data_IF_991845964343
#
_entry.id   IF_991845964343
#
_cell.length_a   1.000
_cell.length_b   1.000
_cell.length_c   1.000
_cell.angle_alpha   90.00
_cell.angle_beta   90.00
_cell.angle_gamma   90.00
#
_symmetry.space_group_name_H-M   'P 1'
#
loop_
_entity.id
_entity.type
_entity.pdbx_description
1 polymer ?
#
# COMPACT_ATOMS: atom_id res chain seq x y z
N UNK A 1 -9.69 -34.41 36.07
CA UNK A 1 -8.56 -33.64 35.94
C UNK A 1 -7.92 -33.19 35.82
N UNK A 2 -7.12 -32.37 34.75
CA UNK A 2 -6.09 -32.48 34.42
C UNK A 2 -6.12 -31.01 33.64
N UNK A 3 -5.72 -30.17 34.28
CA UNK A 3 -5.11 -28.41 34.39
C UNK A 3 -4.18 -28.04 33.65
N UNK A 4 -3.99 -28.22 32.38
CA UNK A 4 -3.00 -27.41 31.51
C UNK A 4 -3.15 -26.56 31.38
N UNK A 5 -1.87 -25.79 32.43
CA UNK A 5 -1.55 -24.02 33.23
C UNK A 5 -0.88 -23.87 31.58
N UNK A 6 -0.96 -22.60 30.63
CA UNK A 6 -0.64 -22.18 29.84
C UNK A 6 0.19 -20.82 30.43
N UNK A 7 1.63 -21.34 29.99
CA UNK A 7 2.67 -20.41 30.40
C UNK A 7 2.56 -19.04 29.55
N UNK A 8 2.32 -18.08 30.87
CA UNK A 8 2.34 -16.66 30.62
C UNK A 8 3.69 -16.46 30.26
N UNK A 9 3.94 -15.92 28.77
CA UNK A 9 4.50 -14.36 28.24
C UNK A 9 4.85 -14.62 26.90
N UNK A 10 4.24 -13.96 26.16
CA UNK A 10 4.28 -13.89 24.59
C UNK A 10 5.77 -12.71 24.53
N UNK A 11 6.72 -13.07 24.92
CA UNK A 11 8.19 -11.81 24.73
C UNK A 11 8.79 -11.83 23.85
N UNK A 12 8.17 -12.49 22.64
CA UNK A 12 8.90 -12.20 21.44
C UNK A 12 8.51 -11.46 20.57
N UNK A 13 9.69 -10.23 20.09
CA UNK A 13 9.42 -9.44 19.31
C UNK A 13 8.95 -9.94 17.88
N UNK A 14 8.25 -9.98 16.66
CA UNK A 14 7.86 -10.08 15.99
C UNK A 14 9.39 -11.17 14.71
N UNK A 15 8.94 -11.97 14.75
CA UNK A 15 10.15 -12.43 13.70
C UNK A 15 9.56 -12.18 12.45
N UNK A 16 10.66 -11.04 11.50
CA UNK A 16 10.46 -10.49 10.62
C UNK A 16 10.63 -11.29 9.58
N UNK A 17 9.35 -11.46 8.88
CA UNK A 17 9.55 -12.68 7.85
C UNK A 17 10.48 -12.33 6.72
N UNK A 18 11.27 -13.88 6.28
CA UNK A 18 12.00 -13.69 5.42
C UNK A 18 11.83 -13.59 3.90
N UNK A 19 12.11 -13.08 2.58
CA UNK A 19 11.67 -13.49 1.37
C UNK A 19 12.20 -14.44 0.90
N UNK A 20 11.66 -15.40 0.13
CA UNK A 20 12.29 -16.35 -1.10
C UNK A 20 13.36 -15.49 -1.77
N UNK A 21 14.07 -16.81 -2.49
CA UNK A 21 15.15 -15.77 -3.00
C UNK A 21 14.80 -15.28 -4.67
N UNK A 22 13.62 -15.87 -5.24
CA UNK A 22 12.85 -14.93 -6.33
C UNK A 22 12.16 -13.78 -6.02
N UNK A 23 11.30 -13.73 -4.71
CA UNK A 23 10.90 -12.61 -4.25
C UNK A 23 11.79 -11.64 -4.08
N UNK A 24 13.25 -12.03 -3.08
CA UNK A 24 13.73 -10.93 -3.37
C UNK A 24 14.71 -9.87 -4.71
N UNK A 25 14.74 -11.03 -5.53
CA UNK A 25 14.54 -10.76 -6.81
C UNK A 25 13.46 -9.64 -7.48
N UNK A 26 12.55 -10.04 -7.37
CA UNK A 26 11.51 -9.53 -7.47
C UNK A 26 11.40 -7.89 -7.30
N UNK A 27 11.45 -7.73 -5.68
CA UNK A 27 11.10 -6.91 -4.95
C UNK A 27 12.39 -5.72 -5.36
N UNK A 28 13.78 -6.56 -5.56
CA UNK A 28 15.10 -5.77 -6.00
C UNK A 28 14.71 -4.59 -7.32
N UNK A 29 13.89 -5.69 -8.04
CA UNK A 29 13.66 -4.63 -9.31
C UNK A 29 12.52 -3.89 -9.33
N UNK A 30 11.30 -4.11 -8.34
CA UNK A 30 10.70 -3.04 -8.52
C UNK A 30 10.70 -2.39 -7.65
N UNK A 31 11.98 -2.28 -6.61
CA UNK A 31 12.56 -0.79 -5.77
C UNK A 31 13.12 -0.13 -6.68
N UNK A 32 14.03 -0.68 -7.55
CA UNK A 32 14.66 0.08 -8.53
C UNK A 32 14.09 0.51 -9.37
N UNK A 33 12.93 0.19 -10.13
CA UNK A 33 12.17 1.08 -11.10
C UNK A 33 11.53 2.22 -10.17
N UNK A 34 10.83 1.84 -9.15
CA UNK A 34 10.43 2.82 -8.46
C UNK A 34 11.01 4.19 -7.45
N UNK A 35 12.80 3.75 -7.53
CA UNK A 35 12.73 4.68 -7.17
C UNK A 35 12.64 6.04 -7.97
N UNK A 36 12.66 5.76 -9.29
CA UNK A 36 12.17 6.94 -10.28
C UNK A 36 10.80 7.58 -10.08
N UNK A 37 11.23 8.64 -9.79
CA UNK A 37 9.36 9.57 -9.62
C UNK A 37 8.23 9.37 -10.56
N UNK A 38 7.17 8.75 -10.37
CA UNK A 38 5.75 9.06 -11.49
C UNK A 38 6.19 7.72 -11.97
N UNK A 39 6.97 6.57 -11.56
CA UNK A 39 6.94 5.09 -12.22
C UNK A 39 5.92 4.35 -11.70
N UNK A 40 5.63 3.14 -12.26
CA UNK A 40 4.36 1.83 -12.25
C UNK A 40 5.10 1.07 -12.30
N UNK A 41 5.01 0.27 -11.31
CA UNK A 41 5.41 -1.33 -11.31
C UNK A 41 4.75 -2.62 -11.11
N UNK A 42 4.21 -3.60 -12.20
CA UNK A 42 3.48 -4.60 -12.03
C UNK A 42 3.89 -5.78 -11.53
N UNK A 43 3.59 -6.16 -10.34
CA UNK A 43 4.60 -7.27 -9.65
C UNK A 43 3.37 -8.32 -9.57
N UNK A 44 3.71 -9.28 -10.30
CA UNK A 44 2.75 -10.42 -10.46
C UNK A 44 3.68 -11.75 -9.53
N UNK A 45 2.90 -12.35 -8.90
CA UNK A 45 3.33 -13.64 -8.22
C UNK A 45 2.05 -14.62 -7.61
N UNK A 46 2.49 -16.00 -7.72
CA UNK A 46 1.50 -16.63 -7.27
C UNK A 46 0.71 -16.69 -6.31
N UNK A 47 -0.59 -16.88 -6.01
CA UNK A 47 -1.08 -16.67 -4.90
C UNK A 47 -0.66 -17.77 -3.38
N UNK A 48 -0.72 -16.77 -2.26
CA UNK A 48 0.08 -17.68 -1.74
C UNK A 48 1.51 -17.21 -0.99
N UNK A 49 2.14 -16.98 -2.17
CA UNK A 49 3.54 -16.95 -2.49
C UNK A 49 3.61 -15.24 -1.79
N UNK A 50 3.43 -15.01 -1.01
CA UNK A 50 3.98 -13.57 -0.16
C UNK A 50 3.54 -12.34 -0.72
N UNK A 51 3.00 -12.11 -1.29
CA UNK A 51 2.58 -10.38 -2.38
C UNK A 51 2.50 -9.30 -1.04
N UNK A 52 1.93 -9.33 0.06
CA UNK A 52 1.79 -8.48 1.64
C UNK A 52 3.21 -8.97 1.47
N UNK A 53 3.62 -9.51 1.45
CA UNK A 53 5.35 -8.85 2.32
C UNK A 53 6.20 -8.63 1.35
N UNK A 54 5.83 -8.88 0.05
CA UNK A 54 6.75 -8.36 -1.53
C UNK A 54 6.44 -6.42 -1.13
N UNK A 55 5.48 -6.03 -0.85
CA UNK A 55 4.84 -4.57 -0.64
C UNK A 55 5.22 -3.95 0.29
N UNK A 56 5.20 -4.71 1.75
CA UNK A 56 5.67 -4.41 2.82
C UNK A 56 7.60 -4.11 2.77
N UNK A 57 8.09 -5.35 2.01
CA UNK A 57 9.47 -5.00 1.62
C UNK A 57 10.20 -3.75 0.83
N UNK A 58 9.35 -3.41 -0.11
CA UNK A 58 8.79 -2.55 -1.05
C UNK A 58 9.10 -0.95 -0.51
N UNK A 59 8.15 -1.35 0.71
CA UNK A 59 7.74 0.27 1.54
C UNK A 59 9.04 0.48 2.07
N UNK A 60 10.04 -0.74 2.73
CA UNK A 60 11.12 -0.42 3.49
C UNK A 60 12.11 -0.11 2.43
N UNK A 61 12.65 -0.87 1.60
CA UNK A 61 12.98 -0.09 0.78
C UNK A 61 13.63 1.18 -0.22
N UNK A 62 12.05 1.67 -0.63
CA UNK A 62 11.69 2.64 -0.70
C UNK A 62 11.67 3.68 0.20
N UNK A 63 11.76 3.45 2.04
CA UNK A 63 11.37 4.70 3.14
C UNK A 63 10.26 4.87 2.94
N UNK A 64 9.71 4.39 2.27
CA UNK A 64 8.07 5.52 2.34
C UNK A 64 7.75 5.40 3.84
N UNK A 65 7.23 6.44 4.27
CA UNK A 65 6.74 7.42 5.20
C UNK A 65 5.12 7.57 5.17
N UNK A 66 4.55 7.90 3.68
CA UNK A 66 3.11 7.62 3.88
C UNK A 66 3.03 6.85 2.61
N UNK A 67 1.89 5.51 3.40
CA UNK A 67 1.39 4.31 2.20
C UNK A 67 0.00 4.10 1.93
N UNK A 68 0.12 3.84 0.71
CA UNK A 68 -1.47 3.71 0.84
C UNK A 68 -1.35 1.99 0.57
N UNK A 69 -2.51 1.93 0.80
CA UNK A 69 -2.87 0.35 0.38
C UNK A 69 -4.49 0.23 -0.18
N UNK A 70 -4.67 0.19 -1.53
CA UNK A 70 -6.02 -0.66 -1.67
C UNK A 70 -6.71 -1.72 -2.26
N UNK A 71 -7.61 -2.13 -1.33
CA UNK A 71 -7.86 -3.55 -1.76
C UNK A 71 -9.56 -3.48 -1.78
N UNK A 72 -9.59 -4.95 -2.43
CA UNK A 72 -11.38 -5.59 -2.46
C UNK A 72 -11.77 -5.22 -1.77
N UNK A 73 -11.60 -5.84 -0.19
CA UNK A 73 -12.61 -6.11 0.72
C UNK A 73 -11.91 -5.54 1.94
N UNK A 74 -13.25 -5.34 3.30
CA UNK A 74 -12.79 -5.43 4.57
C UNK A 74 -11.87 -6.21 4.96
N UNK A 75 -12.19 -7.70 4.98
CA UNK A 75 -11.44 -8.74 4.81
C UNK A 75 -10.13 -8.50 4.77
N UNK A 76 -9.67 -8.04 3.33
CA UNK A 76 -8.29 -8.05 2.81
C UNK A 76 -7.53 -7.05 3.29
N UNK A 77 -8.63 -5.89 3.60
CA UNK A 77 -8.01 -4.64 4.36
C UNK A 77 -7.11 -5.12 6.26
N UNK A 78 -8.57 -5.87 6.98
CA UNK A 78 -7.90 -6.34 8.30
C UNK A 78 -6.75 -7.07 8.11
N UNK A 79 -6.39 -8.30 6.78
CA UNK A 79 -5.21 -9.52 6.68
C UNK A 79 -4.24 -8.53 6.21
N UNK A 80 -4.26 -7.23 5.21
CA UNK A 80 -3.45 -6.14 4.74
C UNK A 80 -2.76 -5.66 6.46
N UNK A 81 -3.40 -5.42 6.87
CA UNK A 81 -2.97 -4.26 8.49
C UNK A 81 -2.37 -5.22 9.43
N UNK A 82 -2.82 -6.23 9.44
CA UNK A 82 -2.50 -7.85 10.38
C UNK A 82 -1.08 -8.07 9.86
N UNK A 83 -0.77 -8.23 8.81
CA UNK A 83 0.47 -8.81 7.75
C UNK A 83 1.21 -7.85 8.11
N UNK A 84 1.18 -6.62 8.36
CA UNK A 84 1.97 -5.32 8.74
C UNK A 84 2.62 -5.21 9.84
N UNK A 85 1.38 -5.16 10.97
CA UNK A 85 1.85 -5.26 12.05
C UNK A 85 2.56 -6.44 12.89
N UNK A 86 2.33 -7.78 12.12
CA UNK A 86 3.20 -9.03 12.31
C UNK A 86 4.79 -8.95 11.91
N UNK A 87 4.68 -7.89 10.91
CA UNK A 87 5.90 -7.10 10.00
C UNK A 87 6.93 -6.96 11.04
N UNK A 88 6.52 -5.80 12.09
CA UNK A 88 6.88 -5.17 13.26
C UNK A 88 6.96 -3.74 12.75
N UNK A 89 5.66 -3.42 12.09
CA UNK A 89 5.66 -2.01 11.43
C UNK A 89 4.38 -1.66 12.89
N UNK A 90 4.92 -0.31 13.23
CA UNK A 90 4.52 0.15 14.71
C UNK A 90 3.76 1.33 14.60
N UNK A 91 4.13 2.15 13.33
CA UNK A 91 3.75 3.66 12.82
C UNK A 91 2.40 3.59 12.89
N UNK A 92 2.24 4.81 12.48
CA UNK A 92 0.54 5.05 12.49
C UNK A 92 -0.53 4.22 11.79
N UNK A 93 -1.34 3.61 11.65
CA UNK A 93 -2.34 2.94 10.84
C UNK A 93 -3.71 3.01 10.90
N UNK A 94 -4.50 3.45 9.35
CA UNK A 94 -5.84 3.89 9.79
C UNK A 94 -6.48 2.72 8.48
N UNK A 95 -7.46 2.11 8.94
CA UNK A 95 -8.67 1.33 7.68
C UNK A 95 -9.47 2.57 7.30
N UNK A 96 -9.73 2.74 5.95
CA UNK A 96 -10.00 4.39 5.34
C UNK A 96 -10.93 3.23 4.63
N UNK A 97 -12.68 3.01 5.70
CA UNK A 97 -13.75 2.63 5.34
C UNK A 97 -15.04 3.09 6.14
N UNK A 98 -16.16 1.29 5.59
CA UNK A 98 -17.03 2.00 6.99
C UNK A 98 -16.68 1.06 8.02
N UNK A 99 -15.70 -0.07 7.60
CA UNK A 99 -15.86 -0.72 8.90
C UNK A 99 -15.08 -0.15 10.20
N UNK A 100 -16.14 -0.54 11.08
CA UNK A 100 -15.18 -0.38 12.73
C UNK A 100 -14.24 -1.13 13.29
N UNK A 101 -13.03 -0.56 13.09
CA UNK A 101 -11.79 -1.67 13.42
C UNK A 101 -11.54 -1.30 15.15
N UNK A 102 -12.27 -1.04 15.64
CA UNK A 102 -12.18 -0.96 17.38
C UNK A 102 -13.53 -2.02 18.03
N UNK A 103 -14.13 -2.19 17.37
CA UNK A 103 -15.29 -3.79 17.20
C UNK A 103 -14.39 -5.05 16.64
N UNK A 104 -13.39 -4.77 16.17
CA UNK A 104 -12.59 -6.28 15.26
C UNK A 104 -10.85 -5.94 16.73
N UNK A 105 -11.38 -7.59 17.25
CA UNK A 105 -10.65 -7.56 18.06
C UNK A 105 -9.20 -7.47 17.76
N UNK A 106 -8.83 -7.87 16.89
CA UNK A 106 -7.12 -8.45 16.33
C UNK A 106 -6.55 -7.07 15.96
N UNK A 107 -7.50 -6.54 15.38
CA UNK A 107 -7.20 -5.11 14.84
C UNK A 107 -6.93 -3.48 16.29
N UNK A 108 -8.19 -3.69 16.89
CA UNK A 108 -7.77 -2.91 17.98
C UNK A 108 -6.74 -3.74 19.02
N UNK A 109 -6.78 -4.87 19.36
CA UNK A 109 -5.34 -5.28 19.44
C UNK A 109 -3.83 -5.03 19.27
N UNK A 110 -4.10 -4.46 17.83
CA UNK A 110 -2.28 -4.13 17.37
C UNK A 110 -2.69 -2.79 16.93
N UNK A 111 -3.25 -1.88 17.39
CA UNK A 111 -3.65 -0.30 17.56
C UNK A 111 -4.04 -0.12 16.06
N UNK A 112 -4.33 -0.28 15.57
CA UNK A 112 -5.41 -0.43 14.31
C UNK A 112 -7.00 0.65 14.31
N UNK A 113 -6.36 1.72 13.79
CA UNK A 113 -7.92 2.55 13.97
C UNK A 113 -9.07 2.71 12.60
N UNK A 114 -9.59 3.09 12.68
CA UNK A 114 -10.23 3.14 11.47
C UNK A 114 -11.52 4.56 10.92
N UNK A 115 -11.81 5.20 9.83
CA UNK A 115 -11.94 6.44 9.45
C UNK A 115 -12.58 6.38 8.30
N UNK A 116 -13.98 6.87 8.35
CA UNK A 116 -14.90 7.71 7.12
C UNK A 116 -14.77 8.68 6.71
N UNK A 117 -14.26 9.55 7.42
CA UNK A 117 -14.44 11.56 7.28
C UNK A 117 -13.19 11.62 7.28
N UNK A 118 -12.81 11.76 5.62
CA UNK A 118 -11.46 12.59 4.96
C UNK A 118 -10.74 13.82 5.79
N UNK A 119 -11.63 14.19 6.15
CA UNK A 119 -11.46 15.51 7.10
C UNK A 119 -10.20 15.05 8.63
N UNK A 120 -10.26 14.24 8.57
CA UNK A 120 -9.66 13.67 9.40
C UNK A 120 -8.49 12.89 9.41
N UNK A 121 -9.05 11.93 8.26
CA UNK A 121 -7.56 11.29 7.38
C UNK A 121 -6.54 12.38 6.55
N UNK A 122 -7.15 13.56 6.34
CA UNK A 122 -6.45 14.43 5.72
C UNK A 122 -5.49 15.44 6.61
N UNK A 123 -6.27 15.60 7.98
CA UNK A 123 -5.28 16.58 9.33
C UNK A 123 -3.94 15.34 9.03
N UNK A 124 -4.79 14.22 9.18
CA UNK A 124 -3.23 13.06 9.67
C UNK A 124 -2.11 12.85 8.92
N UNK A 125 -2.72 12.93 7.35
CA UNK A 125 -1.59 12.68 6.28
C UNK A 125 -0.80 14.07 6.25
N UNK A 126 -1.11 15.30 6.70
CA UNK A 126 -0.79 16.77 6.69
C UNK A 126 0.69 16.50 7.55
N UNK A 127 0.21 16.01 8.68
CA UNK A 127 1.29 15.93 10.16
C UNK A 127 2.61 14.49 9.65
N UNK A 128 2.49 14.00 8.52
CA UNK A 128 3.62 13.06 7.82
C UNK A 128 4.44 14.31 7.40
N UNK A 129 5.86 13.92 8.62
CA UNK A 129 7.30 14.28 8.06
C UNK A 129 7.91 14.02 9.15
N UNK A 130 9.37 14.28 9.19
CA UNK A 130 10.53 14.52 9.55
C UNK A 130 10.72 14.86 10.74
N UNK A 131 10.06 16.46 11.17
CA UNK A 131 10.06 17.57 12.18
C UNK A 131 9.47 16.98 13.74
N UNK A 132 10.16 16.90 14.67
CA UNK A 132 9.85 16.69 16.20
C UNK A 132 8.83 16.74 16.39
N UNK A 133 7.44 17.77 15.72
CA UNK A 133 5.86 17.86 15.96
C UNK A 133 5.44 16.65 15.48
N UNK A 134 6.22 16.52 14.10
CA UNK A 134 5.48 15.36 13.04
C UNK A 134 5.27 13.71 13.50
N UNK A 135 4.77 13.00 12.36
CA UNK A 135 4.31 11.63 12.62
C UNK A 135 5.28 11.49 11.57
N UNK A 136 5.99 10.41 12.00
CA UNK A 136 7.18 9.50 11.21
C UNK A 136 7.13 8.88 9.90
N UNK A 137 5.65 8.31 10.06
CA UNK A 137 5.05 7.30 9.02
C UNK A 137 3.40 7.48 9.30
N UNK A 138 2.80 7.26 8.46
CA UNK A 138 1.33 6.52 8.46
C UNK A 138 1.32 5.84 7.13
N UNK A 139 0.46 4.34 7.64
CA UNK A 139 -0.48 3.74 6.91
C UNK A 139 -1.54 3.83 6.69
N UNK A 140 -1.87 3.50 5.35
CA UNK A 140 -3.39 3.92 4.73
C UNK A 140 -3.68 2.94 4.28
N UNK A 141 -4.92 2.11 4.55
CA UNK A 141 -5.60 1.20 4.32
C UNK A 141 -6.69 1.59 3.49
N UNK A 142 -7.41 1.44 2.39
CA UNK A 142 -8.96 1.54 1.61
C UNK A 142 -9.08 0.67 0.97
N UNK A 143 -10.33 0.39 1.05
CA UNK A 143 -11.23 -0.14 0.14
C UNK A 143 -11.26 0.73 -1.70
N UNK A 144 -11.64 -0.50 -2.46
CA UNK A 144 -11.59 0.54 -3.56
C UNK A 144 -13.26 1.29 -3.83
N UNK A 145 -14.14 1.01 -2.95
CA UNK A 145 -14.97 1.66 -2.82
C UNK A 145 -15.32 2.91 -2.23
N UNK A 146 -14.00 3.08 -1.14
CA UNK A 146 -13.47 4.20 -0.59
C UNK A 146 -12.68 5.19 -1.10
N UNK A 147 -12.17 4.73 -1.88
CA UNK A 147 -11.21 5.63 -2.80
C UNK A 147 -11.26 7.25 -3.09
N UNK A 148 -12.80 7.45 -2.92
CA UNK A 148 -13.30 9.09 -3.03
C UNK A 148 -13.21 9.43 -1.82
N UNK A 149 -12.99 8.98 -0.37
CA UNK A 149 -12.57 9.63 0.77
C UNK A 149 -11.56 9.84 1.04
N UNK A 150 -10.15 9.23 0.30
CA UNK A 150 -8.94 9.42 -0.14
C UNK A 150 -8.94 10.61 -0.98
N UNK A 151 -9.67 10.73 -2.51
CA UNK A 151 -9.93 11.51 -3.13
C UNK A 151 -9.99 13.16 -2.51
N UNK A 152 -11.12 13.44 -1.62
CA UNK A 152 -11.55 14.11 -0.92
C UNK A 152 -10.55 14.95 0.36
N UNK A 153 -9.51 14.13 0.64
CA UNK A 153 -8.47 14.86 1.17
C UNK A 153 -7.82 15.81 0.61
N UNK A 154 -7.47 16.21 -0.56
CA UNK A 154 -7.37 17.23 -1.46
C UNK A 154 -8.04 18.36 -1.70
N UNK A 155 -9.21 18.29 -1.31
CA UNK A 155 -10.23 19.54 -1.63
C UNK A 155 -10.13 19.77 0.25
N UNK A 156 -9.67 19.12 1.27
CA UNK A 156 -9.59 19.24 2.76
C UNK A 156 -8.93 20.75 2.41
N UNK A 157 -9.05 21.73 4.22
CA UNK A 157 -7.80 23.06 4.24
C UNK A 157 -6.31 22.77 4.70
N UNK A 158 -6.16 21.17 4.72
CA UNK A 158 -4.82 20.63 5.05
C UNK A 158 -3.89 20.85 3.58
N UNK A 159 -2.43 21.11 3.75
CA UNK A 159 -1.49 20.56 2.75
C UNK A 159 -1.30 19.22 2.86
N UNK A 160 -2.13 18.59 2.17
CA UNK A 160 -1.97 17.00 2.09
C UNK A 160 -0.80 16.41 1.06
N UNK A 161 0.31 16.17 1.90
CA UNK A 161 1.62 15.84 1.18
C UNK A 161 1.12 14.02 0.16
N UNK A 162 2.29 14.33 -1.26
CA UNK A 162 1.30 12.88 -1.50
C UNK A 162 1.87 11.27 -1.04
N UNK A 163 1.71 10.45 -1.52
CA UNK A 163 1.66 9.22 -1.11
C UNK A 163 2.93 8.45 -1.63
N UNK A 164 4.17 8.75 -0.79
CA UNK A 164 5.53 7.77 -1.00
C UNK A 164 4.99 6.59 -1.92
N UNK A 165 3.86 5.68 -2.00
CA UNK A 165 3.97 4.25 -2.05
C UNK A 165 2.41 4.44 -2.05
N UNK A 166 1.84 3.85 -2.76
CA UNK A 166 0.60 3.44 -3.38
C UNK A 166 0.71 1.48 -4.24
N UNK A 167 0.05 0.71 -3.04
CA UNK A 167 -0.20 -0.85 -3.41
C UNK A 167 -1.69 -1.17 -3.54
N UNK A 168 -1.79 -1.45 -5.06
CA UNK A 168 -3.29 -1.99 -5.60
C UNK A 168 -3.47 -3.20 -5.63
N UNK A 169 -3.60 -3.71 -4.29
CA UNK A 169 -4.14 -5.10 -4.65
C UNK A 169 -5.29 -5.76 -5.11
N UNK A 170 -5.30 -7.13 -6.24
CA UNK A 170 -6.18 -7.38 -6.62
C UNK A 170 -6.83 -6.24 -7.97
N UNK A 171 -5.89 -5.39 -8.55
CA UNK A 171 -6.67 -4.67 -9.58
C UNK A 171 -6.75 -5.38 -10.95
N UNK A 172 -6.63 -5.90 -10.83
CA UNK A 172 -7.34 -6.90 -12.11
C UNK A 172 -9.26 -6.94 -11.91
N UNK A 173 -9.64 -7.29 -10.46
CA UNK A 173 -10.99 -7.21 -10.06
C UNK A 173 -11.53 -5.89 -10.80
N UNK A 174 -10.77 -4.82 -10.72
CA UNK A 174 -11.66 -3.36 -10.67
C UNK A 174 -11.29 -2.80 -12.66
N UNK A 175 -10.10 -3.77 -13.05
CA UNK A 175 -10.16 -3.09 -14.68
C UNK A 175 -11.18 -3.50 -15.63
N UNK A 176 -11.63 -2.26 -15.84
CA UNK A 176 -12.74 -2.39 -17.19
C UNK A 176 -14.27 -2.40 -16.62
N UNK A 177 -14.27 -2.07 -15.12
CA UNK A 177 -15.43 -1.82 -14.58
C UNK A 177 -15.58 -0.39 -14.42
N UNK A 178 -17.18 0.33 -15.06
CA UNK A 178 -17.63 0.94 -15.59
C UNK A 178 -17.77 2.32 -14.62
N UNK A 179 -17.31 2.06 -13.25
CA UNK A 179 -17.53 3.02 -12.13
C UNK A 179 -16.60 3.58 -12.38
N UNK A 180 -16.09 4.96 -12.84
CA UNK A 180 -14.95 5.57 -13.10
C UNK A 180 -14.04 5.65 -12.03
N UNK A 181 -14.11 5.37 -10.55
CA UNK A 181 -13.45 5.64 -9.44
C UNK A 181 -12.01 4.88 -9.82
N UNK A 182 -11.77 3.97 -10.68
CA UNK A 182 -10.16 3.12 -10.44
C UNK A 182 -9.88 4.07 -12.03
N UNK A 183 -10.00 4.22 -12.78
CA UNK A 183 -9.36 5.50 -14.24
C UNK A 183 -8.85 6.64 -13.60
N UNK A 184 -9.53 7.44 -12.40
CA UNK A 184 -9.38 8.54 -11.59
C UNK A 184 -7.62 7.67 -11.37
N UNK A 185 -7.76 7.07 -10.45
CA UNK A 185 -6.53 6.70 -9.81
C UNK A 185 -5.23 6.23 -11.36
N UNK A 186 -5.45 5.74 -11.98
CA UNK A 186 -4.58 5.32 -13.12
C UNK A 186 -4.57 6.23 -13.98
N UNK A 187 -5.11 7.36 -14.17
CA UNK A 187 -4.46 8.39 -15.37
C UNK A 187 -4.00 8.94 -14.78
N UNK A 188 -2.61 9.46 -15.33
CA UNK A 188 -1.53 10.23 -15.46
C UNK A 188 -2.08 12.05 -15.75
N UNK A 189 -2.94 11.74 -16.51
CA UNK A 189 -3.93 13.21 -17.20
C UNK A 189 -4.79 13.19 -16.62
N UNK A 190 -5.84 12.60 -15.77
CA UNK A 190 -6.76 12.98 -15.33
C UNK A 190 -6.31 14.31 -13.83
N UNK A 191 -7.19 14.42 -12.70
CA UNK A 191 -7.11 15.08 -12.40
C UNK A 191 -6.10 14.40 -10.62
N UNK A 192 -5.58 13.43 -11.08
CA UNK A 192 -4.22 12.54 -10.84
C UNK A 192 -2.99 12.97 -11.22
N UNK A 193 -2.89 14.35 -12.46
CA UNK A 193 -1.79 14.24 -12.50
C UNK A 193 -1.20 14.73 -11.69
N UNK A 194 -0.13 13.84 -10.94
CA UNK A 194 0.83 14.67 -10.44
C UNK A 194 1.65 15.31 -10.78
N UNK A 195 1.54 16.42 -10.26
CA UNK A 195 2.24 17.56 -11.06
C UNK A 195 3.93 17.52 -11.32
N UNK A 196 4.39 17.26 -11.84
CA UNK A 196 5.56 17.61 -12.70
C UNK A 196 5.36 18.58 -12.70
N UNK A 197 6.01 19.57 -12.57
CA UNK A 197 6.66 21.11 -13.04
C UNK A 197 8.13 20.66 -12.74
N UNK A 198 8.71 20.89 -13.06
CA UNK A 198 10.75 20.81 -13.53
C UNK A 198 10.87 22.10 -13.54
N UNK A 199 12.08 22.77 -13.21
CA UNK A 199 13.28 21.84 -12.79
C UNK A 199 13.50 21.88 -11.31
N UNK A 200 14.27 20.56 -10.75
CA UNK A 200 14.55 20.47 -9.73
C UNK A 200 13.99 19.44 -8.63
N UNK A 201 13.64 18.23 -9.10
CA UNK A 201 14.23 17.28 -7.50
C UNK A 201 12.56 17.21 -7.08
N UNK A 202 11.83 15.58 -7.92
CA UNK A 202 10.31 14.80 -7.20
C UNK A 202 8.71 15.28 -6.91
N UNK A 203 7.93 14.84 -6.15
CA UNK A 203 8.05 12.75 -6.14
C UNK A 203 6.65 12.07 -6.99
N UNK A 204 6.56 11.14 -7.40
CA UNK A 204 6.70 9.66 -6.61
C UNK A 204 5.28 9.26 -6.63
N UNK A 205 4.91 8.01 -7.39
CA UNK A 205 3.42 7.09 -6.90
C UNK A 205 3.71 5.83 -7.59
N UNK A 206 3.28 4.58 -7.11
CA UNK A 206 3.55 3.32 -7.64
C UNK A 206 1.97 2.70 -7.78
N UNK A 207 2.20 1.83 -8.66
CA UNK A 207 0.59 1.00 -8.24
C UNK A 207 1.96 -0.59 -8.57
N UNK A 208 1.43 -0.83 -7.72
CA UNK A 208 1.72 -2.67 -7.55
C UNK A 208 0.44 -2.87 -8.01
N UNK A 209 0.26 -3.38 -9.49
CA UNK A 209 -0.77 -4.31 -9.73
C UNK A 209 -0.10 -5.89 -9.11
N UNK A 210 -1.18 -7.00 -8.81
CA UNK A 210 -0.88 -8.11 -8.64
C UNK A 210 -1.81 -9.12 -9.15
N UNK A 211 -2.13 -9.70 -10.43
CA UNK A 211 -2.70 -11.07 -10.68
C UNK A 211 -2.20 -12.56 -10.92
N UNK A 212 -3.37 -13.02 -10.67
CA UNK A 212 -2.78 -14.70 -11.41
C UNK A 212 -4.19 -15.15 -12.01
N UNK A 213 -4.52 -15.75 -12.82
CA UNK A 213 -3.78 -16.50 -13.91
C UNK A 213 -4.31 -16.61 -15.32
N UNK A 214 -3.63 -16.54 -16.53
CA UNK A 214 -4.59 -16.77 -17.61
C UNK A 214 -3.67 -16.43 -18.95
N UNK A 215 -2.92 -17.16 -19.09
CA UNK A 215 -2.03 -16.93 -20.89
C UNK A 215 -1.35 -16.61 -21.69
N UNK A 216 -0.53 -16.93 -22.23
CA UNK A 216 0.52 -15.94 -23.34
C UNK A 216 1.65 -15.53 -22.64
N UNK A 217 2.59 -15.44 -22.12
CA UNK A 217 3.89 -14.46 -23.11
C UNK A 217 4.04 -14.17 -24.27
N UNK A 218 3.64 -13.52 -24.82
CA UNK A 218 4.64 -12.57 -26.16
C UNK A 218 5.39 -11.51 -25.89
N UNK A 219 7.15 -12.23 -25.88
CA UNK A 219 8.09 -11.30 -25.58
C UNK A 219 8.72 -10.74 -27.08
N UNK A 220 8.25 -9.63 -27.50
CA UNK A 220 8.90 -8.67 -28.18
C UNK A 220 10.30 -8.37 -28.02
N UNK A 221 11.29 -9.01 -27.84
CA UNK A 221 12.65 -8.12 -28.08
C UNK A 221 12.58 -7.56 -29.53
N UNK A 222 13.09 -6.50 -29.22
CA UNK A 222 13.31 -5.65 -30.61
C UNK A 222 14.54 -5.93 -31.16
N UNK A 223 14.32 -7.05 -32.53
CA UNK A 223 15.17 -7.28 -33.06
C UNK A 223 16.29 -6.07 -34.10
N UNK A 224 17.69 -6.02 -33.17
CA UNK A 224 18.61 -5.09 -33.93
C UNK A 224 19.07 -5.93 -35.43
N UNK A 225 18.47 -5.68 -36.42
CA UNK A 225 19.20 -6.22 -37.93
C UNK A 225 19.90 -5.04 -37.90
N UNK A 226 20.81 -5.25 -37.96
CA UNK A 226 21.94 -4.49 -39.32
C UNK A 226 21.55 -5.06 -40.67
N UNK A 227 21.71 -4.39 -41.44
CA UNK A 227 22.38 -3.78 -42.44
C UNK A 227 21.54 -3.05 -43.43
#
# INVERSE_FOLDING_TARGET
MSTAVLPSSWSGRPVRAVLFPDQVRGVARAVRHLRRPGTRALYVSATGIGKALASVRIADALQARLVLFVVPTLDLAAQTALAWRADGHTEHMLIVSSMDASGHDALAARRVGSTSDYRALAGLMALVGEGEDQTPALTVICTYDSLDKIEATRHSRFDVPPFDLAVMDEAHRIAGRADKKWAVVNDATGPWSYHSVTPHTGPSFCSVCASVCGTMVHDTATDRGTL
#
